data_IF_154410633239
#
_entry.id   IF_154410633239
#
_cell.length_a   1.000
_cell.length_b   1.000
_cell.length_c   1.000
_cell.angle_alpha   90.00
_cell.angle_beta   90.00
_cell.angle_gamma   90.00
#
_symmetry.space_group_name_H-M   'P 1'
#
loop_
_entity.id
_entity.type
_entity.pdbx_description
1 polymer ?
#
# COMPACT_ATOMS: atom_id res chain seq x y z
N UNK A 1 -6.45 34.65 3.77
CA UNK A 1 -7.79 34.30 3.92
C UNK A 1 -8.79 32.82 3.27
N UNK A 2 -8.13 32.67 2.27
CA UNK A 2 -8.48 31.21 1.42
C UNK A 2 -8.25 30.05 2.55
N UNK A 3 -7.58 30.06 3.20
CA UNK A 3 -7.45 28.56 4.40
C UNK A 3 -8.41 28.48 5.46
N UNK A 4 -8.53 29.91 5.45
CA UNK A 4 -10.49 29.41 6.67
C UNK A 4 -11.45 28.93 6.06
N UNK A 5 -11.17 29.09 4.81
CA UNK A 5 -12.93 28.61 4.22
C UNK A 5 -13.07 26.83 3.98
N UNK A 6 -11.79 26.87 4.08
CA UNK A 6 -11.84 25.39 2.89
C UNK A 6 -11.77 24.29 4.94
N UNK A 7 -11.07 24.90 5.98
CA UNK A 7 -11.21 23.97 7.39
C UNK A 7 -12.83 24.39 7.38
N UNK A 8 -13.58 25.24 7.47
CA UNK A 8 -14.79 25.77 7.24
C UNK A 8 -15.98 24.72 7.15
N UNK A 9 -15.62 24.03 5.64
CA UNK A 9 -16.16 23.67 4.83
C UNK A 9 -15.84 21.36 5.43
N UNK A 10 -15.18 21.35 6.23
CA UNK A 10 -14.69 20.36 6.33
C UNK A 10 -15.35 20.12 7.95
N UNK A 11 -15.07 20.55 8.61
CA UNK A 11 -16.08 21.04 10.05
C UNK A 11 -16.82 20.50 9.98
N UNK A 12 -17.65 21.30 9.07
CA UNK A 12 -19.51 21.27 9.22
C UNK A 12 -19.99 20.14 8.51
N UNK A 13 -19.14 19.65 7.29
CA UNK A 13 -18.89 18.01 7.09
C UNK A 13 -19.27 16.66 8.17
N UNK A 14 -18.10 16.72 9.08
CA UNK A 14 -17.71 16.49 9.78
C UNK A 14 -18.90 15.87 10.89
N UNK A 15 -19.45 17.26 11.31
CA UNK A 15 -20.52 17.42 12.37
C UNK A 15 -21.99 16.44 11.94
N UNK A 16 -22.09 16.64 11.05
CA UNK A 16 -23.27 16.13 10.53
C UNK A 16 -23.15 14.50 9.64
N UNK A 17 -22.14 13.91 9.98
CA UNK A 17 -21.60 12.29 9.37
C UNK A 17 -22.81 11.28 9.72
N UNK A 18 -23.00 11.17 11.07
CA UNK A 18 -23.73 10.58 12.10
C UNK A 18 -25.06 10.67 11.90
N UNK A 19 -25.91 11.25 11.34
CA UNK A 19 -27.63 11.39 11.07
C UNK A 19 -27.75 10.39 10.01
N UNK A 20 -26.94 9.77 9.13
CA UNK A 20 -27.45 8.76 8.18
C UNK A 20 -26.31 7.67 7.92
N UNK A 21 -26.01 7.30 8.79
CA UNK A 21 -25.17 6.71 8.45
C UNK A 21 -25.80 5.14 8.88
N UNK A 22 -25.34 4.49 8.33
CA UNK A 22 -26.32 2.37 8.71
C UNK A 22 -25.55 2.09 9.92
N UNK A 23 -26.28 1.79 10.69
CA UNK A 23 -25.57 0.55 12.02
C UNK A 23 -24.77 -0.49 11.29
N UNK A 24 -23.94 -0.25 12.15
CA UNK A 24 -22.52 -1.43 11.79
C UNK A 24 -23.43 -2.72 12.54
N UNK A 25 -24.56 -2.82 13.22
CA UNK A 25 -25.25 -4.14 13.97
C UNK A 25 -26.12 -4.53 12.71
N UNK A 26 -26.73 -3.35 11.59
CA UNK A 26 -27.48 -3.98 10.98
C UNK A 26 -27.31 -4.11 9.65
N UNK A 27 -25.85 -3.55 9.04
CA UNK A 27 -24.86 -4.08 7.77
C UNK A 27 -23.92 -3.36 7.85
N UNK A 28 -22.60 -4.49 8.12
CA UNK A 28 -21.29 -3.59 8.68
C UNK A 28 -20.23 -3.44 7.26
N UNK A 29 -21.17 -4.10 6.34
CA UNK A 29 -20.46 -3.70 5.07
C UNK A 29 -20.54 -2.75 4.40
N UNK A 30 -22.28 -2.57 4.55
CA UNK A 30 -22.56 -1.05 3.63
C UNK A 30 -22.20 0.63 4.64
N UNK A 31 -22.36 -0.49 6.18
CA UNK A 31 -21.27 1.13 7.29
C UNK A 31 -20.29 1.30 6.75
N UNK A 32 -19.23 0.38 6.56
CA UNK A 32 -17.87 0.79 5.89
C UNK A 32 -17.73 1.39 4.63
N UNK A 33 -18.34 1.23 3.48
CA UNK A 33 -18.51 1.76 2.38
C UNK A 33 -19.09 3.38 2.78
N UNK A 34 -20.46 3.28 3.23
CA UNK A 34 -21.43 4.53 3.46
C UNK A 34 -20.08 5.85 4.41
N UNK A 35 -19.52 4.79 5.45
CA UNK A 35 -18.40 5.63 6.10
C UNK A 35 -17.13 6.30 5.11
N UNK A 36 -16.40 5.52 4.53
CA UNK A 36 -15.79 5.71 3.62
C UNK A 36 -15.97 7.07 2.81
N UNK A 37 -17.06 7.24 2.16
CA UNK A 37 -17.40 8.17 1.33
C UNK A 37 -18.03 9.24 1.78
N UNK A 38 -18.82 9.06 3.14
CA UNK A 38 -19.20 10.56 3.51
C UNK A 38 -18.22 10.98 4.48
N UNK A 39 -17.15 10.61 4.91
CA UNK A 39 -15.67 11.42 5.56
C UNK A 39 -14.52 11.68 4.76
N UNK A 40 -15.39 11.97 3.56
CA UNK A 40 -14.60 12.24 1.99
C UNK A 40 -12.90 11.32 1.99
N UNK A 41 -13.05 10.25 2.21
CA UNK A 41 -11.85 9.72 2.29
C UNK A 41 -11.40 9.37 0.87
N UNK A 42 -12.42 8.23 0.66
CA UNK A 42 -12.80 8.08 -1.15
C UNK A 42 -13.22 7.65 -1.33
N UNK A 43 -13.49 7.97 -3.05
CA UNK A 43 -14.65 7.68 -3.58
C UNK A 43 -14.50 6.88 -5.17
N UNK A 44 -15.25 5.69 -5.52
CA UNK A 44 -14.57 5.61 -7.05
C UNK A 44 -14.48 5.75 -8.05
N UNK A 45 -13.74 5.55 -8.71
CA UNK A 45 -13.15 6.10 -10.07
C UNK A 45 -13.92 5.95 -11.19
N UNK A 46 -13.81 6.62 -12.55
CA UNK A 46 -14.62 6.17 -13.97
C UNK A 46 -14.19 4.96 -14.18
N UNK A 47 -12.90 4.36 -14.01
CA UNK A 47 -12.17 2.88 -14.38
C UNK A 47 -12.68 1.73 -13.18
N UNK A 48 -13.62 0.98 -13.07
CA UNK A 48 -13.79 -0.41 -12.62
C UNK A 48 -12.86 -0.47 -11.78
N UNK A 49 -13.33 -0.82 -9.98
CA UNK A 49 -12.18 -1.14 -9.39
C UNK A 49 -11.30 -0.31 -8.70
N UNK A 50 -10.87 0.49 -9.62
CA UNK A 50 -10.18 1.75 -9.21
C UNK A 50 -10.56 2.70 -8.26
N UNK A 51 -10.34 3.69 -6.76
CA UNK A 51 -10.82 4.64 -6.07
C UNK A 51 -10.18 5.49 -6.63
N UNK A 52 -10.68 6.93 -5.80
CA UNK A 52 -9.98 8.12 -6.10
C UNK A 52 -9.66 8.01 -4.36
N UNK A 53 -8.66 8.85 -4.37
CA UNK A 53 -8.43 8.84 -2.28
C UNK A 53 -7.93 10.52 -2.42
N UNK A 54 -9.29 11.18 -1.99
CA UNK A 54 -9.46 12.79 -1.68
C UNK A 54 -7.91 12.97 -0.80
N UNK A 55 -8.01 14.25 -0.67
CA UNK A 55 -7.31 14.72 -0.02
C UNK A 55 -6.86 14.73 1.38
N UNK A 56 -8.34 14.14 1.96
CA UNK A 56 -8.55 13.96 3.69
C UNK A 56 -7.81 12.70 4.00
N UNK A 57 -8.47 11.58 2.83
CA UNK A 57 -7.74 10.69 3.07
C UNK A 57 -6.26 10.50 2.51
N UNK A 58 -6.06 10.79 1.98
CA UNK A 58 -4.49 11.04 1.81
C UNK A 58 -3.55 11.46 2.31
N UNK A 59 -3.85 12.08 3.18
CA UNK A 59 -3.21 13.23 4.29
C UNK A 59 -3.22 11.96 5.52
N UNK A 60 -3.94 11.47 5.68
CA UNK A 60 -4.03 10.36 6.66
C UNK A 60 -2.73 9.17 6.02
N UNK A 61 -2.64 8.63 4.47
CA UNK A 61 -1.88 7.85 4.19
C UNK A 61 -0.28 8.44 4.24
N UNK A 62 -0.34 9.82 4.08
CA UNK A 62 1.10 10.28 3.89
C UNK A 62 1.27 10.48 5.42
N UNK A 63 0.73 10.34 6.21
CA UNK A 63 1.08 10.27 8.03
C UNK A 63 1.62 8.56 8.32
N UNK A 64 0.67 7.84 7.47
CA UNK A 64 1.38 6.17 7.90
C UNK A 64 2.46 5.93 6.93
N UNK A 65 2.66 6.26 5.86
CA UNK A 65 4.01 6.20 4.89
C UNK A 65 4.91 6.63 5.69
N UNK A 66 4.59 8.08 6.23
CA UNK A 66 6.05 8.87 6.63
C UNK A 66 6.69 8.14 7.83
N UNK A 67 5.78 7.61 8.79
CA UNK A 67 6.38 6.57 9.81
C UNK A 67 6.72 5.58 9.46
N UNK A 68 6.09 4.72 9.20
CA UNK A 68 6.85 3.43 8.10
C UNK A 68 8.00 3.63 7.43
N UNK A 69 8.29 4.69 6.71
CA UNK A 69 9.81 4.94 6.04
C UNK A 69 10.62 5.43 6.99
N UNK A 70 10.60 6.11 8.24
CA UNK A 70 11.07 6.44 9.06
C UNK A 70 11.52 5.55 10.17
N UNK A 71 10.52 4.68 10.49
CA UNK A 71 11.16 3.23 11.14
C UNK A 71 11.74 1.88 10.10
N UNK A 72 11.76 1.94 8.71
CA UNK A 72 12.70 1.18 8.01
C UNK A 72 14.23 2.15 7.80
N UNK A 73 13.88 3.45 7.03
CA UNK A 73 15.34 3.89 7.60
C UNK A 73 16.22 3.90 8.75
N UNK A 74 15.47 3.52 9.79
CA UNK A 74 16.17 3.39 11.34
C UNK A 74 16.79 2.05 10.97
N UNK A 75 16.43 0.99 10.47
CA UNK A 75 16.92 -0.13 10.48
C UNK A 75 18.17 -0.17 9.24
N UNK A 76 18.06 0.88 8.11
CA UNK A 76 19.22 1.05 7.25
C UNK A 76 19.27 0.79 5.68
N UNK A 77 17.57 0.92 5.84
CA UNK A 77 16.77 0.83 4.70
C UNK A 77 16.60 1.49 3.68
N UNK A 78 16.70 1.59 2.04
CA UNK A 78 16.65 2.74 1.12
C UNK A 78 15.77 2.57 0.50
N UNK A 79 15.05 3.84 0.32
CA UNK A 79 14.17 4.18 -0.91
C UNK A 79 14.76 3.75 -2.09
N UNK A 80 14.33 3.12 -3.41
CA UNK A 80 14.31 3.17 -4.88
C UNK A 80 13.24 3.27 -5.31
N UNK A 81 13.34 3.37 -6.51
CA UNK A 81 11.74 3.22 -7.58
C UNK A 81 12.55 2.25 -8.83
N UNK A 82 11.69 1.28 -8.95
CA UNK A 82 11.46 0.35 -10.30
C UNK A 82 9.98 0.77 -11.27
N UNK A 83 10.83 0.20 -12.76
CA UNK A 83 9.82 0.69 -13.47
C UNK A 83 8.12 0.03 -12.92
N UNK A 84 7.22 1.19 -13.74
CA UNK A 84 5.96 0.09 -13.40
C UNK A 84 5.39 -0.65 -14.41
N UNK A 85 6.14 -0.96 -15.52
CA UNK A 85 6.10 -1.67 -16.80
C UNK A 85 6.88 -2.87 -16.71
N UNK A 86 6.68 -4.32 -16.78
CA UNK A 86 7.30 -5.42 -16.82
C UNK A 86 7.18 -6.28 -18.08
N UNK A 87 8.48 -6.63 -18.77
CA UNK A 87 8.35 -7.44 -19.77
C UNK A 87 7.87 -8.75 -19.40
N UNK A 88 7.29 -9.15 -20.52
CA UNK A 88 5.97 -10.24 -20.18
C UNK A 88 7.10 -11.90 -20.23
N UNK A 89 8.27 -11.77 -21.03
CA UNK A 89 9.69 -12.69 -20.65
C UNK A 89 9.48 -12.88 -19.21
N UNK A 90 9.71 -11.89 -18.32
CA UNK A 90 10.35 -11.98 -17.11
C UNK A 90 9.43 -12.87 -16.03
N UNK A 91 8.03 -13.05 -16.71
CA UNK A 91 6.82 -13.45 -15.62
C UNK A 91 6.83 -14.87 -16.05
N UNK A 92 8.01 -15.49 -17.33
CA UNK A 92 7.93 -16.65 -17.40
C UNK A 92 9.51 -17.47 -17.33
N UNK A 93 10.07 -16.82 -16.00
CA UNK A 93 11.53 -17.32 -15.59
C UNK A 93 11.27 -18.18 -14.22
N UNK A 94 10.00 -17.48 -13.86
CA UNK A 94 9.88 -17.93 -12.35
C UNK A 94 8.42 -18.83 -12.39
N UNK A 95 8.27 -19.52 -12.53
CA UNK A 95 6.94 -20.57 -13.28
C UNK A 95 5.84 -20.29 -11.82
N UNK A 96 6.02 -20.65 -10.55
CA UNK A 96 4.93 -20.27 -9.46
C UNK A 96 4.52 -19.11 -9.32
N UNK A 97 5.62 -18.06 -9.41
CA UNK A 97 5.03 -16.69 -9.35
C UNK A 97 4.02 -16.15 -10.69
N UNK A 98 4.08 -16.62 -11.69
CA UNK A 98 3.12 -16.82 -12.79
C UNK A 98 1.92 -17.41 -12.43
N UNK A 99 2.16 -18.55 -11.54
CA UNK A 99 0.96 -19.14 -11.29
C UNK A 99 -0.54 -18.50 -10.54
N UNK A 100 0.57 -17.62 -9.27
CA UNK A 100 -0.07 -16.66 -8.67
C UNK A 100 -0.93 -15.71 -8.90
N UNK A 101 -0.22 -14.63 -9.59
CA UNK A 101 -0.21 -13.36 -10.76
C UNK A 101 -0.45 -13.43 -11.94
N UNK A 102 -0.94 -14.53 -13.00
CA UNK A 102 -1.24 -14.11 -14.07
C UNK A 102 -2.25 -14.38 -14.94
N UNK A 103 -3.38 -14.50 -13.64
CA UNK A 103 -4.55 -14.14 -13.84
C UNK A 103 -5.28 -12.61 -13.49
N UNK A 104 -4.56 -11.99 -12.84
CA UNK A 104 -5.09 -10.63 -12.42
C UNK A 104 -4.00 -9.27 -13.02
N UNK A 105 -3.22 -9.93 -14.15
CA UNK A 105 -2.47 -8.88 -14.88
C UNK A 105 -3.25 -7.89 -15.99
N UNK A 106 -2.81 -6.83 -15.68
CA UNK A 106 -3.15 -5.65 -16.52
C UNK A 106 -1.94 -5.32 -17.93
N UNK A 107 -2.52 -6.27 -19.33
CA UNK A 107 -1.35 -6.19 -20.30
C UNK A 107 -1.37 -4.83 -21.45
N UNK A 108 0.28 -4.65 -21.60
CA UNK A 108 -0.24 -3.52 -22.24
C UNK A 108 0.19 -4.11 -23.71
N UNK A 109 -0.30 -3.72 -24.79
CA UNK A 109 -0.01 -4.24 -25.75
C UNK A 109 0.64 -3.39 -27.33
N UNK A 110 -0.04 -2.23 -27.00
CA UNK A 110 0.19 -1.38 -28.09
C UNK A 110 0.34 0.30 -27.38
N UNK A 111 1.54 1.13 -28.16
CA UNK A 111 2.17 2.25 -27.38
C UNK A 111 1.53 3.39 -27.69
N UNK A 112 0.63 3.44 -29.02
CA UNK A 112 -0.03 4.44 -29.89
C UNK A 112 -1.84 4.49 -30.05
N UNK A 113 -2.23 5.50 -30.07
CA UNK A 113 -3.66 5.72 -30.17
C UNK A 113 -3.36 6.82 -31.67
N UNK A 114 -4.66 6.19 -32.28
CA UNK A 114 -5.06 7.39 -33.57
C UNK A 114 -6.46 7.62 -33.77
N UNK A 115 -6.46 8.54 -34.66
CA UNK A 115 -8.12 8.58 -34.77
C UNK A 115 -8.51 7.42 -35.54
N UNK A 116 -10.23 7.52 -34.86
CA UNK A 116 -10.90 6.31 -35.88
C UNK A 116 -11.19 7.49 -37.44
N UNK A 117 -11.48 5.95 -38.65
CA UNK A 117 -12.04 6.60 -39.39
C UNK A 117 -13.06 7.57 -40.08
N UNK A 118 -14.26 7.13 -38.64
CA UNK A 118 -15.18 8.33 -38.93
C UNK A 118 -14.69 9.77 -38.36
N UNK A 119 -13.45 10.18 -37.86
CA UNK A 119 -13.07 11.37 -37.23
C UNK A 119 -13.56 11.75 -35.90
N UNK A 120 -14.51 11.43 -35.74
CA UNK A 120 -15.47 11.27 -34.22
C UNK A 120 -14.46 10.33 -32.72
N UNK A 121 -13.50 9.82 -33.06
CA UNK A 121 -13.05 8.93 -31.64
C UNK A 121 -11.54 8.42 -32.31
N UNK A 122 -11.07 8.32 -31.15
CA UNK A 122 -9.83 7.39 -30.87
C UNK A 122 -9.65 5.85 -31.03
N UNK A 123 -9.21 5.30 -31.57
CA UNK A 123 -9.01 3.80 -31.81
C UNK A 123 -7.42 3.03 -31.66
N UNK A 124 -7.32 2.05 -30.73
CA UNK A 124 -5.54 1.61 -30.87
C UNK A 124 -5.07 1.29 -32.11
N UNK A 125 -4.14 2.21 -32.12
CA UNK A 125 -3.28 2.14 -33.77
C UNK A 125 -2.65 0.58 -33.60
N UNK A 126 -3.15 -0.39 -34.76
CA UNK A 126 -2.66 -1.74 -35.07
C UNK A 126 -1.22 -1.73 -35.62
N UNK A 127 -0.52 -0.24 -36.02
CA UNK A 127 0.81 -0.66 -36.54
C UNK A 127 1.46 -0.06 -35.53
N UNK A 128 1.15 0.00 -34.03
CA UNK A 128 1.81 0.60 -32.92
C UNK A 128 1.89 -0.77 -32.36
N UNK A 129 1.60 -1.75 -32.18
CA UNK A 129 1.95 -2.91 -31.64
C UNK A 129 3.22 -3.53 -30.95
N UNK A 130 3.16 -3.40 -29.73
CA UNK A 130 4.34 -3.64 -28.81
C UNK A 130 5.57 -4.85 -29.60
N UNK A 131 6.53 -5.19 -29.83
CA UNK A 131 7.34 -6.34 -30.50
C UNK A 131 7.53 -7.05 -29.27
N UNK A 132 7.62 -7.14 -27.76
CA UNK A 132 6.86 -7.84 -26.50
C UNK A 132 6.27 -6.71 -25.71
N UNK A 133 5.09 -8.43 -25.07
CA UNK A 133 4.33 -7.48 -24.20
C UNK A 133 4.48 -6.82 -23.33
N UNK A 134 3.89 -5.70 -22.42
CA UNK A 134 4.35 -5.35 -21.16
C UNK A 134 3.24 -5.73 -20.04
N UNK A 135 3.35 -6.06 -19.17
CA UNK A 135 2.77 -6.01 -17.60
C UNK A 135 2.62 -4.97 -17.05
N UNK A 136 1.51 -4.69 -16.48
CA UNK A 136 1.54 -3.57 -15.49
C UNK A 136 2.02 -4.73 -13.89
N UNK A 137 2.77 -3.89 -13.53
CA UNK A 137 2.85 -4.88 -11.89
C UNK A 137 2.14 -4.85 -11.78
N UNK A 138 1.93 -5.91 -11.11
CA UNK A 138 0.93 -6.60 -10.05
C UNK A 138 1.76 -7.07 -8.13
N UNK A 139 3.04 -6.64 -8.64
CA UNK A 139 4.13 -6.80 -7.72
C UNK A 139 5.60 -7.03 -8.38
N UNK A 140 6.83 -6.36 -7.57
CA UNK A 140 7.84 -5.98 -8.47
C UNK A 140 8.94 -7.23 -8.37
N UNK A 141 9.16 -8.63 -7.99
CA UNK A 141 10.04 -9.17 -7.75
C UNK A 141 10.69 -9.46 -9.18
N UNK A 142 10.20 -9.78 -10.15
CA UNK A 142 10.59 -10.48 -11.11
C UNK A 142 11.49 -9.05 -11.65
N UNK A 143 10.93 -7.67 -11.82
CA UNK A 143 11.80 -6.64 -12.49
C UNK A 143 13.14 -6.18 -11.41
N UNK A 144 13.22 -6.20 -10.24
CA UNK A 144 13.82 -6.11 -8.59
C UNK A 144 14.98 -7.08 -8.90
N UNK A 145 14.78 -8.90 -9.12
CA UNK A 145 15.46 -9.53 -9.10
C UNK A 145 16.32 -9.79 -10.59
N UNK A 146 16.12 -9.33 -11.61
CA UNK A 146 16.91 -9.15 -12.84
C UNK A 146 17.56 -7.92 -12.19
N UNK A 147 17.21 -6.55 -11.62
CA UNK A 147 18.06 -5.69 -11.49
C UNK A 147 19.34 -5.82 -10.48
N UNK A 148 18.96 -7.10 -9.55
CA UNK A 148 19.70 -7.36 -8.51
C UNK A 148 21.16 -7.98 -9.11
N UNK A 149 20.68 -9.09 -9.96
CA UNK A 149 21.90 -9.48 -10.93
C UNK A 149 22.75 -8.65 -11.54
N UNK A 150 22.18 -7.55 -11.40
CA UNK A 150 23.39 -6.52 -12.53
C UNK A 150 24.22 -5.32 -11.03
N UNK A 151 23.51 -5.87 -9.64
CA UNK A 151 23.97 -4.75 -8.61
C UNK A 151 25.34 -5.56 -8.24
N UNK A 152 24.51 -7.07 -7.78
CA UNK A 152 25.12 -8.16 -6.70
C UNK A 152 26.27 -8.45 -8.02
N UNK A 153 27.71 -8.68 -7.02
CA UNK A 153 29.08 -8.95 -8.09
C UNK A 153 29.49 -9.96 -6.79
N UNK A 154 29.92 -9.41 -5.84
CA UNK A 154 30.25 -9.74 -4.52
C UNK A 154 29.70 -10.01 -3.41
N UNK A 155 29.89 -10.32 -2.09
CA UNK A 155 29.59 -10.37 -0.75
C UNK A 155 29.55 -8.91 -0.33
N UNK A 156 31.11 -8.29 -0.53
CA UNK A 156 30.77 -6.45 -0.75
C UNK A 156 29.25 -5.43 -0.69
N UNK A 157 28.78 -6.22 -1.86
CA UNK A 157 27.35 -5.40 -2.01
C UNK A 157 25.81 -6.01 -1.41
N UNK A 158 26.39 -6.61 -0.43
CA UNK A 158 25.48 -7.47 0.38
C UNK A 158 25.65 -6.92 1.60
N UNK A 159 24.36 -6.27 2.43
CA UNK A 159 23.10 -6.96 2.33
C UNK A 159 22.73 -5.59 1.35
N UNK A 160 21.52 -5.88 0.55
CA UNK A 160 21.27 -5.02 -0.27
C UNK A 160 19.69 -4.99 0.50
N UNK A 161 19.41 -3.60 1.33
CA UNK A 161 17.97 -3.36 2.02
C UNK A 161 17.11 -2.25 1.23
N UNK A 162 16.40 -2.24 -0.06
CA UNK A 162 16.29 -1.65 -0.89
C UNK A 162 14.33 -1.64 0.00
N UNK A 163 13.63 -0.40 0.01
CA UNK A 163 11.70 -0.12 -0.17
C UNK A 163 11.46 0.35 -1.51
N UNK A 164 10.33 0.03 -1.69
CA UNK A 164 10.01 0.97 -2.45
C UNK A 164 8.21 2.26 -2.28
N UNK A 165 8.11 3.56 -2.37
CA UNK A 165 6.88 3.63 -2.40
C UNK A 165 6.29 3.54 -3.87
N UNK A 166 5.35 2.82 -3.73
CA UNK A 166 4.03 2.61 -5.21
C UNK A 166 2.98 2.36 -5.77
N UNK A 167 2.45 1.98 -6.81
CA UNK A 167 1.19 1.33 -7.04
C UNK A 167 1.94 0.27 -7.56
N UNK A 168 0.48 -1.05 -7.38
CA UNK A 168 0.36 -1.92 -8.45
C UNK A 168 -1.15 -1.68 -8.68
N UNK A 169 -1.31 -2.91 -9.77
CA UNK A 169 -2.57 -3.12 -10.53
C UNK A 169 -2.91 -4.55 -10.19
N UNK A 170 -3.59 -5.39 -9.64
CA UNK A 170 -4.19 -6.49 -9.91
C UNK A 170 -5.54 -6.43 -10.13
N UNK A 171 -6.00 -7.37 -11.33
CA UNK A 171 -7.13 -7.19 -12.22
C UNK A 171 -8.50 -7.47 -10.99
N UNK A 172 -9.12 -6.77 -10.23
CA UNK A 172 -10.30 -7.64 -9.08
C UNK A 172 -11.54 -7.47 -9.15
N UNK A 173 -12.34 -8.79 -9.75
CA UNK A 173 -13.67 -8.39 -9.53
C UNK A 173 -14.12 -7.95 -8.35
N UNK A 174 -13.79 -8.36 -7.00
CA UNK A 174 -14.90 -7.89 -6.19
C UNK A 174 -14.17 -7.09 -5.51
N UNK A 175 -14.52 -5.66 -5.29
CA UNK A 175 -13.88 -4.41 -4.73
C UNK A 175 -14.48 -3.54 -3.95
N UNK A 176 -13.59 -3.17 -2.75
CA UNK A 176 -13.92 -2.76 -2.23
C UNK A 176 -13.04 -1.73 -1.38
N UNK A 177 -13.72 -0.19 -1.54
CA UNK A 177 -12.51 1.08 -1.41
C UNK A 177 -11.39 0.87 0.26
N UNK A 178 -10.56 1.01 -0.38
CA UNK A 178 -9.11 0.60 0.41
C UNK A 178 -8.85 -0.93 0.59
N UNK A 179 -9.51 -1.69 0.93
CA UNK A 179 -9.37 -3.16 1.69
C UNK A 179 -9.00 -3.89 0.48
N UNK A 180 -9.89 -3.71 -0.73
CA UNK A 180 -9.09 -4.54 -2.38
C UNK A 180 -9.81 -3.73 -3.21
N UNK A 181 -8.96 -3.35 -4.05
CA UNK A 181 -9.22 -2.55 -5.32
C UNK A 181 -8.20 -3.19 -6.51
N UNK A 182 -8.43 -2.72 -7.61
CA UNK A 182 -8.04 -3.06 -8.91
C UNK A 182 -6.54 -2.73 -8.80
N UNK A 183 -6.25 -1.15 -8.41
CA UNK A 183 -5.18 -0.45 -8.43
C UNK A 183 -5.02 0.12 -6.47
N UNK A 184 -4.09 0.39 -6.04
CA UNK A 184 -3.99 0.60 -4.86
C UNK A 184 -2.22 0.86 -4.60
N UNK A 185 -1.86 2.00 -3.73
CA UNK A 185 -0.73 2.20 -3.27
C UNK A 185 -0.27 1.56 -2.37
N UNK A 186 0.92 1.55 -2.03
CA UNK A 186 1.56 0.68 -1.13
C UNK A 186 2.91 0.63 -1.12
N UNK A 187 3.65 -0.10 -0.07
CA UNK A 187 4.91 -0.31 -0.02
C UNK A 187 5.67 -1.73 0.12
N UNK A 188 6.13 -1.57 -0.72
CA UNK A 188 6.99 -2.91 -1.13
C UNK A 188 8.46 -3.23 -0.57
N UNK A 189 8.90 -3.54 0.26
CA UNK A 189 10.53 -4.58 0.14
C UNK A 189 10.97 -5.23 -0.47
N UNK A 190 12.34 -5.48 -0.58
CA UNK A 190 13.17 -6.03 -0.97
C UNK A 190 14.38 -6.03 -0.78
N UNK A 191 14.82 -7.30 -0.48
CA UNK A 191 16.37 -7.49 0.05
C UNK A 191 16.95 -8.59 -0.10
N UNK A 192 18.42 -8.38 -0.28
CA UNK A 192 19.56 -9.47 -0.56
C UNK A 192 20.41 -10.19 0.38
N UNK A 193 20.89 -11.22 0.70
CA UNK A 193 21.60 -11.60 2.12
C UNK A 193 22.37 -12.59 1.37
N UNK A 194 24.05 -12.51 1.97
CA UNK A 194 24.67 -13.65 1.87
C UNK A 194 24.21 -14.53 2.30
N UNK A 195 23.30 -14.46 3.74
CA UNK A 195 23.30 -15.73 4.54
C UNK A 195 21.82 -15.83 4.39
N UNK A 196 21.82 -17.33 4.83
CA UNK A 196 20.19 -17.70 5.29
C UNK A 196 19.73 -16.93 6.33
N UNK A 197 20.13 -16.89 7.55
CA UNK A 197 20.12 -16.51 8.59
C UNK A 197 20.20 -15.31 8.82
N UNK A 198 20.41 -14.25 8.06
CA UNK A 198 20.67 -13.13 7.94
C UNK A 198 19.05 -12.39 7.08
N UNK A 199 18.62 -13.00 6.04
CA UNK A 199 17.57 -13.36 5.22
C UNK A 199 16.05 -13.56 6.36
N UNK A 200 16.13 -14.79 7.05
CA UNK A 200 15.42 -14.92 7.89
C UNK A 200 15.33 -13.74 9.26
N UNK A 201 16.23 -13.32 9.79
CA UNK A 201 16.28 -11.99 10.40
C UNK A 201 15.69 -10.73 10.09
N UNK A 202 15.89 -10.80 8.77
CA UNK A 202 15.29 -9.51 8.17
C UNK A 202 14.14 -9.66 8.12
N UNK A 203 13.18 -10.88 7.30
CA UNK A 203 12.14 -11.57 7.71
C UNK A 203 11.30 -11.44 8.85
N UNK A 204 11.64 -11.76 10.09
CA UNK A 204 11.59 -11.30 11.50
C UNK A 204 11.75 -9.93 11.54
N UNK A 205 12.59 -9.23 11.47
CA UNK A 205 12.78 -7.76 11.52
C UNK A 205 11.74 -7.12 11.00
N UNK A 206 10.94 -7.11 10.21
CA UNK A 206 10.20 -6.21 9.09
C UNK A 206 8.74 -7.02 9.36
N UNK A 207 8.00 -7.84 9.66
CA UNK A 207 7.43 -8.22 10.64
C UNK A 207 6.97 -7.94 12.06
N UNK A 208 7.99 -7.59 13.07
CA UNK A 208 8.42 -6.68 14.07
C UNK A 208 8.17 -5.18 13.85
N UNK A 209 8.50 -4.72 12.75
CA UNK A 209 8.07 -3.55 12.26
C UNK A 209 6.81 -3.08 12.09
N UNK A 210 6.30 -3.98 11.16
CA UNK A 210 4.61 -3.84 10.87
C UNK A 210 3.38 -4.05 12.31
N UNK A 211 4.09 -5.03 13.03
CA UNK A 211 3.68 -4.91 14.35
C UNK A 211 3.82 -3.92 15.31
N UNK A 212 4.48 -3.41 15.56
CA UNK A 212 4.79 -2.54 15.95
C UNK A 212 4.11 -0.83 15.61
N UNK A 213 4.15 -0.74 14.34
CA UNK A 213 3.83 0.27 13.88
C UNK A 213 2.13 0.36 13.98
N UNK A 214 1.57 -0.93 13.67
CA UNK A 214 0.00 -1.24 13.90
C UNK A 214 -0.38 -1.00 15.06
N UNK A 215 0.15 -1.53 16.46
CA UNK A 215 0.03 -1.47 17.83
C UNK A 215 -0.01 0.05 18.46
N UNK A 216 1.37 0.65 17.87
CA UNK A 216 1.85 1.80 18.55
C UNK A 216 1.76 2.93 18.03
N UNK A 217 1.29 3.03 16.43
CA UNK A 217 0.97 4.09 15.95
C UNK A 217 -0.48 4.37 15.44
N UNK A 218 -1.12 3.22 14.95
CA UNK A 218 -2.14 2.99 14.15
C UNK A 218 -3.66 2.42 15.79
N UNK A 219 -2.61 2.05 16.98
CA UNK A 219 -3.48 1.65 18.19
C UNK A 219 -4.38 0.25 17.89
N UNK A 220 -3.84 -0.32 16.53
CA UNK A 220 -4.74 -1.44 16.08
C UNK A 220 -3.74 -3.03 16.84
N UNK A 221 -4.53 -3.67 17.81
CA UNK A 221 -3.92 -4.79 18.26
C UNK A 221 -4.05 -5.92 16.88
N UNK A 222 -2.57 -6.56 16.74
CA UNK A 222 -2.05 -7.54 15.81
C UNK A 222 -1.82 -8.75 16.26
N UNK A 223 -2.12 -10.35 15.11
CA UNK A 223 -1.67 -11.12 15.80
C UNK A 223 -0.54 -11.14 14.87
N UNK A 224 0.79 -11.61 14.96
CA UNK A 224 1.41 -12.70 14.19
C UNK A 224 1.73 -14.26 13.86
N UNK A 225 1.80 -14.38 12.74
CA UNK A 225 1.47 -15.91 12.03
C UNK A 225 2.16 -16.53 11.31
N UNK A 226 2.47 -17.36 10.57
CA UNK A 226 3.04 -18.04 9.59
C UNK A 226 1.54 -18.67 8.85
N UNK A 227 1.38 -18.50 7.12
CA UNK A 227 0.43 -18.83 6.65
C UNK A 227 0.88 -20.78 6.17
N UNK A 228 -0.57 -21.14 5.98
CA UNK A 228 0.10 -22.17 5.52
C UNK A 228 0.18 -22.36 4.05
N UNK A 229 0.90 -23.39 3.27
CA UNK A 229 1.18 -23.72 2.41
C UNK A 229 0.09 -23.23 1.35
N UNK A 230 -1.22 -23.38 1.62
CA UNK A 230 -1.79 -22.95 0.23
C UNK A 230 -2.58 -20.97 0.17
N UNK A 231 -1.76 -20.76 1.10
CA UNK A 231 -1.84 -19.25 1.55
C UNK A 231 -0.75 -18.48 1.26
N UNK A 232 0.53 -19.20 1.34
CA UNK A 232 1.75 -18.99 1.14
C UNK A 232 2.23 -18.11 -0.32
N UNK A 233 2.85 -17.03 -0.40
CA UNK A 233 3.11 -16.13 -1.33
C UNK A 233 3.87 -16.96 -2.18
N UNK A 234 3.33 -17.01 -3.74
CA UNK A 234 4.22 -17.52 -4.64
C UNK A 234 5.53 -17.09 -5.18
N UNK A 235 6.27 -18.47 -4.94
CA UNK A 235 7.84 -18.30 -4.42
C UNK A 235 8.46 -18.22 -3.49
N UNK A 236 7.75 -17.82 -2.30
CA UNK A 236 8.38 -17.86 -0.77
C UNK A 236 8.20 -18.97 -0.37
N UNK A 237 9.49 -19.38 0.45
CA UNK A 237 9.66 -20.84 1.66
C UNK A 237 9.24 -20.36 2.21
N UNK A 238 8.72 -19.25 3.08
CA UNK A 238 7.56 -19.10 4.16
C UNK A 238 7.45 -17.60 3.76
N UNK A 239 5.73 -17.66 4.65
CA UNK A 239 5.11 -16.19 4.42
C UNK A 239 4.68 -15.86 6.10
N UNK A 240 4.74 -14.99 6.55
CA UNK A 240 4.66 -14.50 8.10
C UNK A 240 3.51 -13.24 7.84
N UNK A 241 2.61 -13.09 8.79
CA UNK A 241 1.65 -12.25 8.38
C UNK A 241 1.36 -11.38 9.96
N UNK A 242 1.21 -10.37 9.72
CA UNK A 242 0.13 -9.48 11.28
C UNK A 242 -1.28 -9.37 10.20
N UNK A 243 -2.02 -9.97 11.43
CA UNK A 243 -3.51 -10.20 11.06
C UNK A 243 -4.25 -9.19 12.41
N UNK A 244 -5.08 -8.35 11.97
CA UNK A 244 -6.02 -7.41 12.81
C UNK A 244 -7.22 -8.34 13.31
N UNK A 245 -8.28 -8.19 13.85
CA UNK A 245 -9.11 -8.78 14.21
C UNK A 245 -10.33 -7.66 14.20
N UNK A 246 -10.92 -7.49 13.48
CA UNK A 246 -12.09 -6.38 13.04
C UNK A 246 -13.34 -6.28 13.83
N UNK A 247 -14.28 -5.60 14.14
CA UNK A 247 -15.35 -5.34 15.12
C UNK A 247 -16.66 -6.09 14.56
N UNK A 248 -16.66 -6.34 13.18
CA UNK A 248 -17.40 -7.93 12.56
C UNK A 248 -16.98 -9.37 13.26
N UNK A 249 -15.89 -9.47 14.19
CA UNK A 249 -15.14 -10.64 14.42
C UNK A 249 -14.58 -11.04 13.27
N UNK A 250 -14.05 -10.75 11.85
CA UNK A 250 -13.15 -11.04 10.90
C UNK A 250 -11.97 -10.58 11.12
N UNK A 251 -10.56 -11.52 11.20
CA UNK A 251 -9.65 -11.13 10.64
C UNK A 251 -9.15 -10.60 9.44
N UNK A 252 -8.62 -9.55 9.77
CA UNK A 252 -7.90 -8.76 7.93
C UNK A 252 -6.36 -8.81 8.36
N UNK A 253 -5.81 -9.45 7.39
CA UNK A 253 -4.36 -9.17 7.02
C UNK A 253 -3.98 -7.56 6.62
N UNK A 254 -2.87 -7.65 7.26
CA UNK A 254 -2.63 -5.91 7.68
C UNK A 254 -1.15 -5.62 7.53
N UNK A 255 -0.44 -6.76 6.74
CA UNK A 255 1.10 -6.50 6.64
C UNK A 255 1.42 -8.17 6.01
N UNK A 256 2.61 -8.46 5.50
CA UNK A 256 3.17 -9.66 4.87
C UNK A 256 4.71 -9.46 5.08
N UNK A 257 5.41 -10.47 5.70
CA UNK A 257 6.57 -10.41 5.57
C UNK A 257 7.42 -11.67 5.30
N UNK A 258 7.76 -11.95 4.02
CA UNK A 258 8.17 -13.40 3.48
C UNK A 258 9.58 -13.70 2.85
N UNK A 259 9.93 -14.98 3.77
CA UNK A 259 11.33 -15.18 3.41
C UNK A 259 11.62 -16.38 1.84
N UNK A 260 11.82 -15.84 0.96
CA UNK A 260 12.35 -15.86 -0.45
C UNK A 260 13.18 -17.44 -0.50
N UNK A 261 13.92 -17.65 0.61
CA UNK A 261 14.94 -18.35 0.65
C UNK A 261 16.02 -18.03 -0.78
N UNK A 262 16.34 -18.75 -1.76
CA UNK A 262 17.30 -18.45 -3.07
C UNK A 262 16.21 -18.94 -4.26
N UNK A 263 14.64 -18.62 -4.05
CA UNK A 263 14.12 -19.20 -5.67
C UNK A 263 14.30 -18.06 -6.42
N UNK A 264 13.79 -16.93 -6.54
CA UNK A 264 14.00 -15.54 -7.27
C UNK A 264 15.46 -15.84 -7.43
N UNK A 265 16.60 -16.46 -6.78
CA UNK A 265 17.77 -15.86 -7.00
C UNK A 265 18.40 -16.91 -7.92
N UNK A 266 17.38 -17.69 -7.88
CA UNK A 266 18.03 -19.23 -8.91
C UNK A 266 17.13 -18.42 -10.35
N UNK A 267 15.75 -18.30 -10.19
CA UNK A 267 15.62 -18.13 -11.38
C UNK A 267 16.12 -16.92 -12.08
N UNK A 268 16.06 -15.70 -11.30
CA UNK A 268 17.15 -14.88 -12.23
C UNK A 268 18.65 -14.75 -12.26
N UNK A 269 18.96 -15.94 -11.61
CA UNK A 269 20.75 -15.83 -11.62
C UNK A 269 21.76 -14.59 -10.93
N UNK A 270 21.19 -14.24 -9.94
CA UNK A 270 21.78 -13.90 -8.88
C UNK A 270 22.60 -14.45 -7.82
N UNK A 271 23.91 -14.22 -8.53
CA UNK A 271 25.31 -14.39 -7.98
C UNK A 271 25.59 -13.76 -7.16
N UNK A 272 26.74 -14.27 -6.16
CA UNK A 272 27.54 -13.08 -5.68
C UNK A 272 29.19 -14.18 -5.35
N UNK A 273 30.50 -13.32 -5.68
CA UNK A 273 31.48 -14.12 -5.25
C UNK A 273 31.49 -14.20 -3.74
N UNK A 274 31.49 -15.09 -3.24
CA UNK A 274 31.70 -15.30 -1.49
C UNK A 274 33.30 -14.98 -1.32
N UNK A 275 33.82 -14.93 -0.15
CA UNK A 275 35.17 -14.54 0.78
C UNK A 275 35.79 -15.99 0.18
N UNK A 276 35.55 -17.08 0.08
CA UNK A 276 36.37 -18.24 -0.01
C UNK A 276 36.36 -18.60 -1.11
N UNK A 277 36.14 -17.22 -2.55
CA UNK A 277 36.76 -17.35 -4.02
C UNK A 277 35.46 -18.40 -4.42
N UNK A 278 34.31 -18.73 -3.96
CA UNK A 278 33.30 -19.50 -4.99
C UNK A 278 31.98 -18.62 -5.31
N UNK A 279 31.64 -19.41 -6.41
CA UNK A 279 29.90 -18.59 -5.88
C UNK A 279 29.06 -19.10 -5.63
N UNK A 280 27.98 -18.10 -4.77
CA UNK A 280 26.66 -18.80 -4.37
C UNK A 280 25.52 -17.58 -4.54
N UNK A 281 24.43 -18.16 -5.04
CA UNK A 281 23.27 -17.45 -4.98
C UNK A 281 22.46 -16.77 -3.49
N UNK A 282 22.14 -15.13 -3.45
CA UNK A 282 22.21 -14.89 -2.40
C UNK A 282 20.50 -15.44 -1.69
N UNK A 283 20.39 -15.02 -0.45
CA UNK A 283 19.31 -14.98 -0.23
C UNK A 283 18.24 -14.09 -0.03
N UNK A 284 17.19 -13.88 -0.30
CA UNK A 284 16.20 -13.05 -0.47
C UNK A 284 14.74 -12.87 0.62
N UNK A 285 14.43 -11.42 0.71
CA UNK A 285 13.29 -11.39 1.45
C UNK A 285 12.24 -10.19 0.19
N UNK A 286 10.41 -10.58 0.22
CA UNK A 286 9.76 -9.18 0.20
C UNK A 286 9.16 -9.24 1.01
N UNK A 287 8.42 -7.96 1.09
CA UNK A 287 7.31 -7.69 2.11
C UNK A 287 6.55 -6.10 2.13
N UNK A 288 5.60 -6.25 2.41
CA UNK A 288 4.81 -5.76 2.21
C UNK A 288 3.11 -5.02 2.79
N UNK A 289 3.10 -3.81 2.85
CA UNK A 289 1.51 -3.28 3.39
C UNK A 289 1.31 -2.62 2.22
N UNK A 290 -0.13 -1.95 2.35
CA UNK A 290 -1.00 -1.52 1.54
C UNK A 290 -1.63 -0.29 2.02
N UNK A 291 -2.67 0.59 1.22
CA UNK A 291 -3.72 1.37 1.63
C UNK A 291 -4.99 0.63 2.27
N UNK A 292 -4.86 -0.92 2.16
CA UNK A 292 -5.54 -1.69 3.15
C UNK A 292 -5.44 -1.48 4.69
N UNK A 293 -4.41 -0.94 5.30
CA UNK A 293 -4.37 -0.34 6.39
C UNK A 293 -5.11 1.01 6.90
N UNK A 294 -5.28 1.66 5.96
CA UNK A 294 -6.48 2.50 6.30
C UNK A 294 -8.07 1.84 6.29
N UNK A 295 -8.19 0.74 5.54
CA UNK A 295 -9.08 0.20 6.02
C UNK A 295 -9.53 -0.57 6.95
N UNK A 296 -8.39 -1.06 7.73
CA UNK A 296 -7.86 -1.33 9.28
C UNK A 296 -8.57 -0.30 9.88
N UNK A 297 -7.66 0.48 9.74
CA UNK A 297 -8.01 2.03 10.87
C UNK A 297 -9.53 1.95 11.19
N UNK A 298 -9.77 1.87 9.78
CA UNK A 298 -11.29 2.94 9.86
C UNK A 298 -12.25 1.33 10.95
N UNK A 299 -12.42 0.43 10.50
CA UNK A 299 -12.99 -1.03 10.89
C UNK A 299 -12.38 -0.93 12.22
N UNK A 300 -11.19 -0.66 12.73
CA UNK A 300 -10.81 -0.69 14.09
C UNK A 300 -11.67 0.05 15.05
N UNK A 301 -11.59 1.38 14.84
CA UNK A 301 -11.75 3.08 15.45
C UNK A 301 -12.93 3.37 15.48
N UNK A 302 -13.88 3.54 14.59
CA UNK A 302 -14.91 3.93 14.05
C UNK A 302 -16.06 3.39 14.61
N UNK A 303 -17.43 3.94 14.70
CA UNK A 303 -18.35 3.98 15.42
C UNK A 303 -19.67 4.26 14.34
N UNK A 304 -20.84 4.02 15.19
CA UNK A 304 -22.28 4.55 14.38
C UNK A 304 -22.27 5.96 14.20
N UNK A 305 -21.43 6.73 14.77
CA UNK A 305 -21.65 8.25 15.10
C UNK A 305 -20.72 8.60 13.84
N UNK A 306 -19.82 8.00 13.28
CA UNK A 306 -18.72 8.22 12.16
C UNK A 306 -17.25 8.08 11.89
N UNK A 307 -16.71 8.70 11.16
CA UNK A 307 -14.47 8.40 11.58
C UNK A 307 -14.69 8.81 12.65
N UNK A 308 -13.62 7.47 13.50
CA UNK A 308 -12.53 7.89 14.38
C UNK A 308 -11.06 7.86 13.96
N UNK A 309 -10.10 8.38 14.26
CA UNK A 309 -8.82 8.37 13.96
C UNK A 309 -7.77 8.42 15.15
N UNK A 310 -6.81 7.54 15.74
CA UNK A 310 -5.50 8.12 16.84
C UNK A 310 -5.06 9.26 16.10
N UNK A 311 -4.78 10.00 17.33
CA UNK A 311 -4.35 11.54 17.24
C UNK A 311 -3.03 11.53 16.10
N UNK A 312 -2.18 10.23 15.88
CA UNK A 312 -1.24 10.44 15.36
C UNK A 312 -1.26 10.60 13.80
N UNK A 313 -2.53 9.73 13.15
CA UNK A 313 -3.08 10.06 12.28
C UNK A 313 -3.96 10.69 11.77
N UNK A 314 -4.62 11.12 12.42
CA UNK A 314 -5.42 12.70 12.48
C UNK A 314 -4.81 13.84 11.56
N UNK A 315 -4.96 14.03 10.66
CA UNK A 315 -4.90 15.40 9.80
C UNK A 315 -4.66 16.51 10.40
N UNK A 316 -6.18 16.55 11.11
CA UNK A 316 -6.39 17.41 11.96
C UNK A 316 -6.43 17.25 13.30
N UNK A 317 -5.51 17.26 14.46
CA UNK A 317 -5.58 16.76 15.72
C UNK A 317 -7.29 17.49 16.50
N UNK A 318 -6.64 18.98 16.64
CA UNK A 318 -8.05 19.85 17.46
C UNK A 318 -8.73 20.93 16.52
N UNK A 319 -9.87 20.92 16.63
CA UNK A 319 -10.60 21.58 15.98
C UNK A 319 -11.51 23.07 17.15
N UNK A 320 -10.91 24.45 16.50
CA UNK A 320 -11.47 25.17 17.46
C UNK A 320 -12.52 25.43 16.39
N UNK A 321 -13.94 25.60 17.22
CA UNK A 321 -15.53 25.93 16.63
C UNK A 321 -16.14 27.39 17.61
N UNK A 322 -15.87 28.60 16.63
CA UNK A 322 -16.13 29.83 17.33
C UNK A 322 -17.49 29.11 17.32
N UNK A 323 -17.99 29.96 18.49
CA UNK A 323 -19.44 30.34 18.91
C UNK A 323 -19.97 31.87 19.32
N UNK A 324 -20.62 32.55 18.43
CA UNK A 324 -20.59 33.92 18.43
C UNK A 324 -22.17 34.59 17.97
N UNK A 325 -22.59 35.42 18.83
CA UNK A 325 -23.73 36.03 18.04
C UNK A 325 -23.69 37.20 17.33
N UNK A 326 -22.63 38.86 17.82
CA UNK A 326 -22.26 39.52 16.78
C UNK A 326 -21.28 39.44 16.46
N UNK A 327 -20.47 40.07 15.14
CA UNK A 327 -19.15 40.57 14.59
C UNK A 327 -17.85 41.09 15.79
N UNK A 328 -18.71 41.46 16.85
CA UNK A 328 -17.34 42.02 17.59
C UNK A 328 -16.74 41.07 18.23
N UNK A 329 -17.81 39.75 19.11
CA UNK A 329 -17.43 38.82 19.50
C UNK A 329 -16.71 37.82 18.46
N UNK A 330 -17.44 37.41 17.35
CA UNK A 330 -16.50 36.86 16.55
C UNK A 330 -15.17 37.23 15.91
N UNK A 331 -14.66 38.53 16.11
CA UNK A 331 -13.49 39.14 16.05
C UNK A 331 -12.62 38.97 17.09
N UNK A 332 -13.13 39.05 18.44
CA UNK A 332 -12.25 38.72 19.39
C UNK A 332 -11.91 37.17 19.51
N UNK A 333 -12.76 36.08 19.24
CA UNK A 333 -12.61 34.89 19.05
C UNK A 333 -11.87 34.67 18.54
N UNK A 334 -11.69 35.41 17.11
CA UNK A 334 -10.72 34.94 16.24
C UNK A 334 -9.35 34.89 16.39
N UNK A 335 -9.54 36.46 17.21
CA UNK A 335 -7.76 37.02 17.79
C UNK A 335 -7.14 35.98 18.60
N UNK A 336 -8.37 35.72 19.74
CA UNK A 336 -7.60 34.04 20.94
C UNK A 336 -7.47 33.07 19.65
N UNK A 337 -8.02 32.67 19.17
CA UNK A 337 -7.81 31.29 18.38
C UNK A 337 -7.07 31.43 17.57
N UNK A 338 -6.34 32.34 16.68
CA UNK A 338 -4.98 32.51 16.09
C UNK A 338 -4.45 32.70 16.74
N UNK A 339 -3.85 33.14 17.97
CA UNK A 339 -2.90 32.96 19.48
C UNK A 339 -2.90 31.92 20.00
N UNK A 340 -3.67 30.39 19.95
CA UNK A 340 -4.02 29.18 20.16
C UNK A 340 -2.99 28.30 18.83
N UNK A 341 -3.13 29.23 17.90
CA UNK A 341 -2.77 27.73 16.48
C UNK A 341 -1.23 28.28 16.26
#
# INVERSE_FOLDING_TARGET
MANCHIKYKICAKLLFMGKNLTKRGEDYSKWYNELVVKADLAENSGVRGCMVIKPYGFAIWERMQAELDRMFKETGHQNAYFPLFIPKSYFSREASHVDGFAKECAVVTHYRLKNDESGKGIVVDPDAKLEEELIVRPTSETIIWDTYRKWIQSYRDLPILVNQWANVVRWEMRTRLFLRTAEFLWQEGHTAHETREEAEKETDLILNIYADFAEKFMGVPVLKGVKTASERFAGAVETYCIEALMQDGKALQSGTSHFLGQNFAKAFDVKFATKEGGLDYVWGTSWGVSTRLMGALIMAHSDDNGLILPPNLAPIQVVIVPIYKTEEQRNQIAEKASMIK
#
